data_IF_927163580242
#
_entry.id   IF_927163580242
#
_cell.length_a   1.000
_cell.length_b   1.000
_cell.length_c   1.000
_cell.angle_alpha   90.00
_cell.angle_beta   90.00
_cell.angle_gamma   90.00
#
_symmetry.space_group_name_H-M   'P 1'
#
loop_
_entity.id
_entity.type
_entity.pdbx_description
1 polymer ?
#
# COMPACT_ATOMS: atom_id res chain seq x y z
N UNK A 1 9.12 -8.98 11.24
CA UNK A 1 8.41 -8.07 11.42
C UNK A 1 9.12 -6.79 11.23
N UNK A 2 9.03 -5.97 10.45
CA UNK A 2 9.87 -4.42 10.93
C UNK A 2 10.21 -4.07 9.15
N UNK A 3 8.80 -3.74 8.60
CA UNK A 3 8.99 -3.07 7.32
C UNK A 3 9.22 -1.75 7.36
N UNK A 4 8.39 -1.32 8.46
CA UNK A 4 8.79 0.19 8.77
C UNK A 4 9.96 0.52 9.61
N UNK A 5 10.22 -0.22 10.74
CA UNK A 5 11.36 0.35 11.21
C UNK A 5 12.69 0.46 10.45
N UNK A 6 12.39 -0.35 9.45
CA UNK A 6 13.56 -0.79 8.39
C UNK A 6 13.73 0.37 7.44
N UNK A 7 12.57 0.76 6.75
CA UNK A 7 12.27 2.16 6.22
C UNK A 7 12.93 3.52 6.80
N UNK A 8 12.59 3.62 8.20
CA UNK A 8 13.05 4.50 8.90
C UNK A 8 14.60 4.65 9.41
N UNK A 9 14.98 3.29 9.02
CA UNK A 9 16.65 3.32 9.41
C UNK A 9 17.45 3.37 8.09
N UNK A 10 16.52 2.82 6.99
CA UNK A 10 17.45 3.27 5.42
C UNK A 10 17.03 4.78 5.09
N UNK A 11 15.84 5.49 5.22
CA UNK A 11 16.03 6.78 4.64
C UNK A 11 15.26 7.55 5.39
N UNK A 12 15.34 7.70 6.98
CA UNK A 12 14.87 8.26 7.85
C UNK A 12 13.70 8.96 7.71
N UNK A 13 13.11 10.19 8.56
CA UNK A 13 11.91 11.08 8.52
C UNK A 13 12.07 12.23 8.32
N UNK A 14 11.50 13.37 7.23
CA UNK A 14 11.77 14.40 7.09
C UNK A 14 11.37 15.29 8.18
N UNK A 15 11.96 16.76 8.09
CA UNK A 15 11.95 17.29 9.34
C UNK A 15 11.21 17.99 9.99
N UNK A 16 9.57 17.66 9.26
CA UNK A 16 7.99 17.87 8.92
C UNK A 16 7.40 16.48 9.04
N UNK A 17 8.36 15.69 9.88
CA UNK A 17 7.51 13.89 10.25
C UNK A 17 6.76 13.03 9.26
N UNK A 18 7.32 13.20 8.13
CA UNK A 18 6.53 12.65 7.05
C UNK A 18 7.61 11.22 6.86
N UNK A 19 6.94 10.27 6.33
CA UNK A 19 7.97 8.90 5.95
C UNK A 19 8.26 8.75 4.70
N UNK A 20 7.24 9.19 4.09
CA UNK A 20 7.71 8.82 2.80
C UNK A 20 7.28 10.42 1.65
N UNK A 21 8.43 10.55 1.15
CA UNK A 21 8.66 11.88 0.26
C UNK A 21 8.99 11.88 -1.19
N UNK A 22 9.02 12.09 -2.07
CA UNK A 22 9.83 11.95 -3.79
C UNK A 22 11.24 12.54 -3.11
N UNK A 23 11.81 12.02 -4.42
CA UNK A 23 13.75 12.43 -3.98
C UNK A 23 14.14 13.39 -3.91
N UNK A 24 13.53 14.67 -3.85
CA UNK A 24 13.45 16.17 -4.03
C UNK A 24 12.85 16.10 -2.18
N UNK A 25 12.44 15.32 -1.49
CA UNK A 25 12.03 16.10 -0.39
C UNK A 25 10.45 16.52 -0.17
N UNK A 26 9.82 16.54 -1.37
CA UNK A 26 8.21 17.06 -1.58
C UNK A 26 7.66 15.94 -1.16
N UNK A 27 6.26 16.66 -1.25
CA UNK A 27 4.98 15.48 -1.14
C UNK A 27 4.61 14.67 -2.11
N UNK A 28 4.40 13.39 -2.12
CA UNK A 28 4.21 12.51 -3.33
C UNK A 28 2.61 13.10 -3.92
N UNK A 29 2.78 13.13 -5.32
CA UNK A 29 2.31 13.25 -6.00
C UNK A 29 1.14 12.47 -6.25
N UNK A 30 -0.58 12.64 -6.33
CA UNK A 30 -1.47 11.03 -6.48
C UNK A 30 -0.79 10.36 -7.67
N UNK A 31 -0.67 11.13 -9.23
CA UNK A 31 -0.04 10.37 -9.98
C UNK A 31 1.83 9.78 -9.90
N UNK A 32 2.52 9.82 -9.24
CA UNK A 32 3.36 8.95 -8.76
C UNK A 32 3.08 8.05 -8.06
N UNK A 33 2.45 8.33 -6.99
CA UNK A 33 1.44 7.33 -5.66
C UNK A 33 0.68 5.87 -6.54
N UNK A 34 0.44 6.35 -8.37
CA UNK A 34 -0.31 5.41 -8.60
C UNK A 34 0.11 4.43 -9.74
N UNK A 35 1.47 4.68 -10.04
CA UNK A 35 2.71 4.70 -10.80
C UNK A 35 3.36 3.67 -9.82
N UNK A 36 3.85 3.60 -8.47
CA UNK A 36 4.25 3.04 -7.78
C UNK A 36 2.83 1.94 -7.31
N UNK A 37 1.52 2.30 -7.00
CA UNK A 37 0.57 1.05 -7.16
C UNK A 37 0.42 0.34 -8.25
N UNK A 38 0.62 0.58 -9.25
CA UNK A 38 0.66 -0.57 -10.82
C UNK A 38 1.98 -1.43 -10.60
N UNK A 39 3.09 -0.87 -10.47
CA UNK A 39 4.23 -1.38 -10.17
C UNK A 39 4.06 -2.29 -9.12
N UNK A 40 3.68 -1.95 -8.15
CA UNK A 40 3.36 -3.55 -6.93
C UNK A 40 2.57 -4.33 -6.76
N UNK A 41 1.20 -4.05 -7.69
CA UNK A 41 0.29 -5.21 -8.70
C UNK A 41 0.79 -5.87 -9.68
N UNK A 42 2.06 -5.39 -10.16
CA UNK A 42 2.26 -6.18 -11.24
C UNK A 42 3.27 -7.07 -10.79
N UNK A 43 3.67 -6.85 -9.49
CA UNK A 43 5.17 -7.62 -9.03
C UNK A 43 4.28 -8.78 -7.63
N UNK A 44 2.99 -8.64 -6.80
CA UNK A 44 2.34 -9.44 -6.19
C UNK A 44 1.14 -9.76 -6.88
N UNK A 45 0.75 -9.61 -7.93
CA UNK A 45 -0.72 -10.28 -8.56
C UNK A 45 -0.28 -11.61 -9.51
N UNK A 46 -0.64 -12.05 -10.48
CA UNK A 46 -1.04 -12.85 -11.65
C UNK A 46 -1.45 -11.98 -13.01
N UNK A 47 -0.95 -12.26 -14.02
CA UNK A 47 -1.32 -11.43 -15.06
C UNK A 47 -2.86 -11.38 -15.04
N UNK A 48 -3.78 -12.55 -15.22
CA UNK A 48 -4.96 -12.20 -15.10
C UNK A 48 -5.57 -11.84 -14.29
N UNK A 49 -4.93 -11.69 -12.69
CA UNK A 49 -5.46 -10.44 -11.76
C UNK A 49 -5.12 -9.17 -11.84
N UNK A 50 -4.74 -8.96 -12.46
CA UNK A 50 -3.44 -7.45 -13.05
C UNK A 50 -4.98 -7.02 -13.83
N UNK A 51 -5.00 -7.61 -14.94
CA UNK A 51 -6.38 -7.59 -15.88
C UNK A 51 -7.52 -7.44 -15.50
N UNK A 52 -8.02 -7.24 -13.93
CA UNK A 52 -9.23 -7.76 -13.93
C UNK A 52 -9.32 -6.51 -13.25
N UNK A 53 -10.77 -6.56 -12.37
CA UNK A 53 -10.81 -5.27 -11.55
C UNK A 53 -9.91 -5.12 -10.28
N UNK A 54 -9.39 -6.61 -9.67
CA UNK A 54 -8.86 -6.81 -8.62
C UNK A 54 -7.75 -5.29 -8.31
N UNK A 55 -7.81 -4.99 -7.01
CA UNK A 55 -7.04 -3.58 -6.50
C UNK A 55 -6.50 -2.55 -7.66
N UNK A 56 -7.34 -2.22 -8.59
CA UNK A 56 -7.62 -1.25 -9.62
C UNK A 56 -6.93 -0.04 -9.01
N UNK A 57 -7.58 0.65 -8.47
CA UNK A 57 -7.36 1.69 -7.54
C UNK A 57 -7.18 1.21 -6.22
N UNK A 58 -5.93 2.00 -5.03
CA UNK A 58 -5.02 1.74 -3.74
C UNK A 58 -6.79 1.63 -2.86
N UNK A 59 -7.96 2.79 -3.15
CA UNK A 59 -8.95 2.53 -2.69
C UNK A 59 -9.40 1.09 -2.61
N UNK A 60 -9.42 0.06 -3.87
CA UNK A 60 -10.08 -0.93 -3.26
C UNK A 60 -9.18 -2.11 -2.77
N UNK A 61 -7.82 -2.09 -1.98
CA UNK A 61 -7.72 -2.95 -0.44
C UNK A 61 -8.38 -2.21 0.25
N UNK A 62 -8.80 -0.78 0.61
CA UNK A 62 -9.32 -0.80 2.28
C UNK A 62 -10.91 -1.28 2.17
N UNK A 63 -11.79 -0.96 0.68
CA UNK A 63 -12.73 -2.07 0.68
C UNK A 63 -12.28 -3.79 1.11
N UNK A 64 -11.91 -4.34 0.77
CA UNK A 64 -11.57 -5.42 0.79
C UNK A 64 -10.65 -5.94 2.33
N UNK A 65 -9.87 -5.02 2.74
CA UNK A 65 -10.13 -5.11 4.05
C UNK A 65 -11.19 -5.22 5.23
N UNK A 66 -12.09 -3.92 4.88
CA UNK A 66 -13.25 -3.94 5.76
C UNK A 66 -14.26 -5.25 5.16
N UNK A 67 -14.45 -5.47 4.35
CA UNK A 67 -15.22 -6.75 4.07
C UNK A 67 -14.68 -8.20 4.53
N UNK A 68 -13.18 -8.06 4.48
CA UNK A 68 -12.55 -9.15 5.30
C UNK A 68 -12.54 -9.31 6.37
N UNK A 69 -12.99 -7.63 7.20
CA UNK A 69 -13.01 -7.67 8.79
C UNK A 69 -14.63 -8.12 9.08
N UNK A 70 -15.86 -8.00 7.92
CA UNK A 70 -16.83 -8.00 8.45
C UNK A 70 -17.19 -9.77 8.04
N UNK A 71 -16.10 -10.69 7.15
CA UNK A 71 -16.80 -11.75 7.05
C UNK A 71 -16.95 -12.50 7.99
N UNK A 72 -17.49 -13.62 8.39
CA UNK A 72 -17.78 -14.23 9.56
C UNK A 72 -16.45 -15.25 10.12
N UNK A 73 -15.43 -15.41 9.76
CA UNK A 73 -14.25 -15.84 9.68
C UNK A 73 -13.19 -15.77 10.61
N UNK A 74 -13.29 -13.69 11.07
CA UNK A 74 -11.91 -13.25 11.69
C UNK A 74 -11.88 -13.02 13.20
N UNK A 75 -13.21 -12.87 13.50
CA UNK A 75 -13.35 -13.00 15.01
C UNK A 75 -14.63 -13.93 15.67
N UNK A 76 -13.45 -15.20 15.66
CA UNK A 76 -14.08 -15.95 17.16
C UNK A 76 -12.84 -16.19 17.64
N UNK A 77 -12.47 -15.41 19.02
CA UNK A 77 -11.65 -15.59 20.15
C UNK A 77 -11.85 -17.32 20.04
N UNK A 78 -11.24 -18.34 20.40
CA UNK A 78 -10.91 -18.93 21.55
C UNK A 78 -9.32 -19.12 21.76
#
# INVERSE_FOLDING_TARGET
MNLLRWHVTAYGVTPDGRLFRTQRGGLIQDTGYGEVWAEANARALTPAQCASLLAKRPYDLRHAAVSTWLSPGWNRRR
#
